data_IF_140119224647
#
_entry.id   IF_140119224647
#
_cell.length_a   1.000
_cell.length_b   1.000
_cell.length_c   1.000
_cell.angle_alpha   90.00
_cell.angle_beta   90.00
_cell.angle_gamma   90.00
#
_symmetry.space_group_name_H-M   'P 1'
#
loop_
_entity.id
_entity.type
_entity.pdbx_description
1 polymer ?
#
# COMPACT_ATOMS: atom_id res chain seq x y z
N UNK A 1 -12.78 10.97 3.80
CA UNK A 1 -11.34 10.64 3.54
C UNK A 1 -10.36 11.98 2.90
N UNK A 2 -9.41 12.55 3.60
CA UNK A 2 -8.72 13.23 2.80
C UNK A 2 -7.87 12.38 1.39
N UNK A 3 -7.67 13.69 0.22
CA UNK A 3 -7.18 12.99 -0.89
C UNK A 3 -5.87 13.00 -0.92
N UNK A 4 -5.31 13.29 0.35
CA UNK A 4 -3.69 13.18 0.66
C UNK A 4 -3.01 11.39 0.54
N UNK A 5 -4.21 10.68 1.53
CA UNK A 5 -4.05 9.81 1.41
C UNK A 5 -4.14 8.65 -0.01
N UNK A 6 -5.01 9.15 -1.01
CA UNK A 6 -4.82 8.44 -2.71
C UNK A 6 -3.75 8.58 -3.02
N UNK A 7 -3.01 10.04 -3.09
CA UNK A 7 -1.92 10.15 -3.54
C UNK A 7 -0.50 9.27 -2.57
N UNK A 8 -0.39 9.09 -1.50
CA UNK A 8 0.01 8.22 -0.77
C UNK A 8 0.61 6.87 -1.29
N UNK A 9 -0.98 6.57 -1.43
CA UNK A 9 -1.47 5.21 -2.21
C UNK A 9 -0.99 4.64 -3.32
N UNK A 10 -0.81 5.64 -4.46
CA UNK A 10 -0.25 5.98 -5.07
C UNK A 10 1.14 5.82 -5.41
N UNK A 11 1.90 6.25 -4.35
CA UNK A 11 3.49 5.98 -4.54
C UNK A 11 4.01 4.98 -3.54
N UNK A 12 2.74 4.42 -2.90
CA UNK A 12 3.00 2.93 -2.26
C UNK A 12 2.84 2.09 -3.90
N UNK A 13 1.91 2.07 -4.51
CA UNK A 13 1.51 1.33 -5.73
C UNK A 13 2.97 1.19 -6.62
N UNK A 14 3.38 2.41 -6.77
CA UNK A 14 4.82 2.79 -7.94
C UNK A 14 5.60 1.67 -6.94
N UNK A 15 6.04 1.84 -5.64
CA UNK A 15 7.22 1.45 -4.84
C UNK A 15 7.19 -0.07 -4.83
N UNK A 16 6.09 -0.88 -4.99
CA UNK A 16 5.78 -2.35 -5.27
C UNK A 16 6.17 -2.62 -6.72
N UNK A 17 5.83 -1.86 -7.96
CA UNK A 17 6.02 -1.70 -9.49
C UNK A 17 7.36 -1.60 -9.66
N UNK A 18 8.32 -0.52 -8.69
CA UNK A 18 9.79 -1.06 -8.95
C UNK A 18 10.29 -1.79 -8.24
N UNK A 19 9.69 -2.62 -7.01
CA UNK A 19 10.49 -3.58 -6.00
C UNK A 19 10.28 -4.62 -7.11
N UNK A 20 9.10 -4.61 -8.05
CA UNK A 20 8.64 -5.95 -9.01
C UNK A 20 10.06 -5.93 -10.24
N UNK A 21 10.16 -4.79 -10.08
CA UNK A 21 11.52 -4.64 -11.91
C UNK A 21 12.75 -5.03 -11.04
N UNK A 22 13.00 -4.34 -9.71
CA UNK A 22 14.21 -4.95 -8.91
C UNK A 22 14.57 -6.64 -9.21
N UNK A 23 13.22 -7.06 -8.65
CA UNK A 23 13.44 -8.73 -8.62
C UNK A 23 13.46 -9.36 -9.77
N UNK A 24 13.14 -8.68 -11.15
CA UNK A 24 13.30 -9.12 -12.34
C UNK A 24 14.97 -8.36 -13.14
N UNK A 25 15.26 -7.45 -12.73
CA UNK A 25 16.85 -7.00 -13.33
C UNK A 25 18.24 -7.04 -12.34
N UNK A 26 17.90 -7.22 -10.99
CA UNK A 26 18.69 -7.26 -10.07
C UNK A 26 18.78 -8.69 -9.51
N UNK A 27 20.20 -9.11 -9.26
CA UNK A 27 19.93 -10.62 -8.65
C UNK A 27 19.25 -10.95 -7.11
N UNK A 28 17.98 -10.42 -7.19
CA UNK A 28 17.13 -11.05 -6.19
C UNK A 28 16.44 -12.27 -6.54
N UNK A 29 15.01 -12.48 -5.77
CA UNK A 29 14.37 -13.74 -6.02
C UNK A 29 13.65 -13.84 -7.03
N UNK A 30 13.72 -14.05 -8.32
CA UNK A 30 13.06 -13.53 -9.73
C UNK A 30 11.36 -13.74 -9.34
N UNK A 31 11.42 -15.10 -8.61
CA UNK A 31 9.82 -15.45 -8.33
C UNK A 31 8.75 -14.05 -7.48
N UNK A 32 9.07 -13.07 -7.32
CA UNK A 32 8.44 -12.50 -6.08
C UNK A 32 7.85 -10.81 -6.52
N UNK A 33 8.94 -11.32 -8.08
CA UNK A 33 8.09 -10.21 -9.23
C UNK A 33 6.99 -10.01 -9.45
N UNK A 34 5.93 -11.31 -9.68
CA UNK A 34 4.99 -11.43 -10.04
C UNK A 34 3.75 -11.19 -8.73
N UNK A 35 3.97 -11.52 -7.70
CA UNK A 35 3.23 -11.27 -6.41
C UNK A 35 3.22 -9.43 -6.29
N UNK A 36 4.37 -9.02 -6.28
CA UNK A 36 4.99 -7.28 -6.05
C UNK A 36 3.98 -6.90 -6.84
N UNK A 37 4.25 -6.88 -8.22
CA UNK A 37 3.50 -6.66 -9.26
C UNK A 37 1.64 -6.67 -8.79
N UNK A 38 1.42 -7.47 -8.77
CA UNK A 38 -0.26 -7.77 -8.32
C UNK A 38 -0.44 -6.86 -7.61
N UNK A 39 0.43 -6.86 -6.02
CA UNK A 39 0.02 -5.84 -5.24
C UNK A 39 0.39 -4.70 -5.46
N UNK A 40 1.02 -4.03 -6.56
CA UNK A 40 1.38 -2.18 -6.93
C UNK A 40 -0.14 -2.07 -7.44
N UNK A 41 -0.75 -3.38 -8.53
CA UNK A 41 -1.77 -3.22 -9.44
C UNK A 41 -2.90 -2.56 -8.45
N UNK A 42 -2.97 -3.63 -7.40
CA UNK A 42 -4.27 -3.52 -6.45
C UNK A 42 -4.35 -2.41 -6.05
N UNK A 43 -3.21 -1.70 -5.43
CA UNK A 43 -2.97 -0.39 -4.88
C UNK A 43 -3.36 0.70 -5.52
N UNK A 44 -3.02 0.50 -6.30
CA UNK A 44 -3.32 1.81 -7.48
C UNK A 44 -4.82 1.44 -7.69
N UNK A 45 -5.47 0.55 -8.09
CA UNK A 45 -6.73 0.68 -8.37
C UNK A 45 -7.41 1.52 -6.71
N UNK A 46 -7.22 0.56 -5.83
CA UNK A 46 -7.47 0.97 -4.64
C UNK A 46 -7.10 3.07 -4.38
N UNK A 47 -6.06 3.27 -4.72
CA UNK A 47 -6.09 4.64 -4.66
C UNK A 47 -6.86 5.63 -5.66
N UNK A 48 -7.20 5.23 -6.57
CA UNK A 48 -8.30 5.66 -7.56
C UNK A 48 -9.48 5.63 -7.49
N UNK A 49 -10.07 4.75 -6.08
CA UNK A 49 -11.23 5.16 -5.38
C UNK A 49 -10.94 5.67 -4.22
N UNK A 50 -9.91 5.57 -3.51
CA UNK A 50 -9.93 6.74 -2.27
C UNK A 50 -9.73 7.96 -2.65
N UNK A 51 -9.15 8.40 -3.60
CA UNK A 51 -9.39 9.75 -4.41
C UNK A 51 -10.87 9.89 -4.74
N UNK A 52 -12.11 9.26 -4.59
CA UNK A 52 -13.50 9.37 -4.54
C UNK A 52 -13.77 8.97 -3.28
N UNK A 53 -13.07 9.18 -1.81
CA UNK A 53 -13.17 9.64 -1.27
C UNK A 53 -13.83 7.86 -0.30
N UNK A 54 -13.75 6.71 -1.21
CA UNK A 54 -14.16 5.28 -0.97
C UNK A 54 -12.88 4.74 0.25
N UNK A 55 -13.08 5.49 1.81
CA UNK A 55 -12.01 4.99 2.57
C UNK A 55 -12.04 3.16 2.83
N UNK A 56 -13.03 2.37 2.85
CA UNK A 56 -13.52 1.17 3.30
C UNK A 56 -12.30 0.97 2.41
N UNK A 57 -12.01 0.89 0.59
CA UNK A 57 -11.25 0.20 -0.47
C UNK A 57 -10.11 1.04 -0.18
N UNK A 58 -9.46 1.55 -0.06
CA UNK A 58 -8.41 2.53 0.45
C UNK A 58 -7.59 1.32 1.44
N UNK A 59 -8.68 1.50 2.69
CA UNK A 59 -7.98 0.11 4.05
C UNK A 59 -7.71 -1.49 3.56
N UNK A 60 -8.90 -1.78 2.87
CA UNK A 60 -8.22 -2.86 2.42
C UNK A 60 -7.38 -3.16 1.58
N UNK A 61 -7.50 -2.47 0.50
CA UNK A 61 -6.39 -2.54 -0.70
C UNK A 61 -4.78 -2.26 0.35
N UNK A 62 -4.25 -1.24 1.31
CA UNK A 62 -3.59 -1.12 2.06
C UNK A 62 -3.28 -2.50 2.88
N UNK A 63 -4.31 -3.03 3.50
CA UNK A 63 -3.96 -3.86 4.58
C UNK A 63 -3.65 -5.18 3.74
N UNK A 64 -4.34 -5.86 2.43
CA UNK A 64 -3.92 -6.19 1.41
C UNK A 64 -2.58 -6.35 0.90
N UNK A 65 -2.04 -5.34 0.82
CA UNK A 65 -0.33 -4.86 0.63
C UNK A 65 0.33 -5.00 1.85
N UNK A 66 0.05 -4.79 2.84
CA UNK A 66 0.84 -5.30 4.55
C UNK A 66 0.95 -6.23 4.44
N UNK A 67 -0.10 -7.02 4.77
CA UNK A 67 0.00 -8.81 4.24
C UNK A 67 0.76 -9.05 3.59
N UNK A 68 0.79 -8.98 2.07
CA UNK A 68 1.90 -8.97 1.37
C UNK A 68 2.99 -9.14 1.21
N UNK A 69 3.57 -7.85 2.07
CA UNK A 69 5.18 -7.60 2.27
C UNK A 69 5.27 -8.27 3.44
N UNK A 70 4.32 -8.53 4.61
CA UNK A 70 4.95 -9.32 5.48
C UNK A 70 5.18 -10.60 4.90
N UNK A 71 4.40 -11.22 3.90
CA UNK A 71 4.45 -12.50 3.33
C UNK A 71 6.05 -12.72 2.44
N UNK A 72 5.99 -11.55 1.78
CA UNK A 72 7.35 -11.42 1.30
C UNK A 72 8.85 -11.22 1.91
N UNK A 73 8.80 -10.68 3.29
CA UNK A 73 9.69 -10.41 4.38
C UNK A 73 9.87 -11.71 5.07
N UNK A 74 9.11 -12.56 5.17
CA UNK A 74 8.78 -13.71 5.88
C UNK A 74 9.65 -14.87 4.76
N UNK A 75 9.26 -14.60 3.77
CA UNK A 75 10.19 -15.66 2.11
C UNK A 75 11.22 -15.10 2.45
N UNK A 76 11.74 -14.03 2.39
CA UNK A 76 13.17 -13.68 2.20
C UNK A 76 13.73 -14.09 3.70
N UNK A 77 13.13 -13.56 4.07
CA UNK A 77 13.83 -14.27 6.16
C UNK A 77 14.05 -15.87 6.14
N UNK A 78 12.95 -16.91 5.44
CA UNK A 78 13.04 -18.08 5.69
C UNK A 78 13.32 -19.02 4.35
N UNK A 79 13.65 -18.26 3.36
CA UNK A 79 13.71 -18.96 1.88
C UNK A 79 15.50 -19.46 2.14
N UNK A 80 15.55 -20.18 1.10
CA UNK A 80 16.66 -20.72 0.59
C UNK A 80 17.93 -19.79 -0.58
N UNK A 81 16.77 -18.50 -0.74
CA UNK A 81 17.61 -17.58 -1.68
C UNK A 81 18.65 -16.43 -0.68
N UNK A 82 18.99 -15.77 -1.70
CA UNK A 82 19.93 -14.64 -1.18
C UNK A 82 19.40 -14.13 -0.33
N UNK A 83 20.03 -14.10 1.27
CA UNK A 83 19.42 -12.72 1.69
C UNK A 83 20.52 -11.61 1.63
N UNK A 84 19.68 -10.60 0.66
CA UNK A 84 20.24 -9.62 0.68
C UNK A 84 19.23 -8.50 1.33
N UNK A 85 20.28 -7.73 2.29
CA UNK A 85 20.25 -6.74 3.23
C UNK A 85 19.38 -5.75 1.96
N UNK A 86 20.32 -4.79 1.12
CA UNK A 86 19.44 -4.02 0.58
C UNK A 86 17.42 -4.62 0.23
N UNK A 87 17.16 -5.75 -0.40
CA UNK A 87 15.89 -6.65 -0.65
C UNK A 87 15.11 -6.31 0.69
N UNK A 88 15.50 -6.51 1.63
CA UNK A 88 14.64 -6.56 2.93
C UNK A 88 14.67 -5.35 3.62
N UNK A 89 15.90 -4.30 3.26
CA UNK A 89 15.25 -3.21 3.59
C UNK A 89 14.28 -2.15 2.77
N UNK A 90 14.31 -2.51 2.21
CA UNK A 90 13.31 -1.57 0.32
C UNK A 90 11.61 -2.44 0.93
N UNK A 91 12.00 -3.57 1.66
CA UNK A 91 10.59 -4.13 1.90
C UNK A 91 10.12 -3.85 3.36
N UNK A 92 10.92 -2.96 4.41
CA UNK A 92 11.15 -3.20 6.12
C UNK A 92 10.20 -1.03 5.37
N UNK A 93 11.18 -0.68 4.54
CA UNK A 93 10.63 0.76 4.56
C UNK A 93 8.93 0.51 4.11
N UNK A 94 8.81 -0.38 3.08
CA UNK A 94 7.32 -0.36 2.21
C UNK A 94 6.25 -0.71 3.36
N UNK A 95 6.63 -1.61 4.33
CA UNK A 95 6.10 -2.17 5.43
C UNK A 95 5.97 -0.99 6.35
N UNK A 96 6.61 -0.25 6.46
CA UNK A 96 6.77 0.81 7.25
C UNK A 96 5.86 1.60 7.28
N UNK A 97 6.00 2.34 5.64
CA UNK A 97 4.74 3.32 5.42
C UNK A 97 3.61 2.88 5.44
N UNK A 98 3.66 1.52 4.56
CA UNK A 98 2.05 0.70 4.85
C UNK A 98 1.55 1.05 5.76
N UNK A 99 2.20 0.27 7.20
CA UNK A 99 1.60 0.84 8.64
C UNK A 99 1.00 1.92 9.37
N UNK A 100 1.92 2.70 8.88
CA UNK A 100 1.42 4.52 8.94
C UNK A 100 0.31 4.93 8.35
N UNK A 101 0.68 4.59 7.25
CA UNK A 101 -0.43 5.03 5.86
C UNK A 101 -2.32 4.37 6.70
N UNK A 102 -1.99 3.06 6.78
CA UNK A 102 -3.39 2.56 7.72
C UNK A 102 -3.77 3.06 8.96
N UNK A 103 -2.63 3.23 9.88
CA UNK A 103 -2.88 3.52 10.75
C UNK A 103 -3.51 4.97 10.88
N UNK A 104 -3.06 6.32 9.91
CA UNK A 104 -3.33 7.53 9.91
C UNK A 104 -4.75 7.48 9.53
N UNK A 105 -5.45 6.62 8.21
CA UNK A 105 -6.59 6.83 7.53
C UNK A 105 -8.15 5.70 8.92
N UNK A 106 -7.09 4.84 9.49
CA UNK A 106 -8.16 4.51 10.41
C UNK A 106 -8.51 5.24 11.28
N UNK A 107 -7.46 6.45 11.63
CA UNK A 107 -7.62 7.55 12.68
C UNK A 107 -8.59 8.90 12.12
N UNK A 108 -8.21 9.11 10.98
CA UNK A 108 -9.37 9.53 10.18
C UNK A 108 -10.85 9.52 10.58
N UNK A 109 -11.56 10.45 10.87
CA UNK A 109 -13.06 10.57 11.19
C UNK A 109 -13.68 11.06 9.91
N UNK A 110 -14.98 10.40 9.35
CA UNK A 110 -15.83 11.06 8.32
C UNK A 110 -15.62 12.85 8.73
N UNK A 111 -15.72 13.45 7.95
CA UNK A 111 -16.49 14.92 7.64
C UNK A 111 -17.66 14.79 7.74
N UNK A 112 -18.74 15.20 8.85
CA UNK A 112 -19.81 15.62 9.04
C UNK A 112 -20.18 16.66 8.19
N UNK A 113 -20.97 16.44 7.58
CA UNK A 113 -21.93 17.76 6.57
C UNK A 113 -22.82 18.15 7.85
N UNK A 114 -22.82 19.21 8.49
CA UNK A 114 -23.53 20.04 9.27
C UNK A 114 -25.05 19.85 8.32
N UNK A 115 -26.16 19.80 9.36
CA UNK A 115 -27.47 19.59 8.98
C UNK A 115 -27.42 21.38 8.17
N UNK A 116 -28.06 21.78 6.87
CA UNK A 116 -28.55 22.46 6.45
C UNK A 116 -29.01 23.38 6.69
N UNK A 117 -29.25 24.55 7.80
CA UNK A 117 -30.10 25.42 8.46
C UNK A 117 -31.23 25.29 7.17
N UNK A 118 -32.20 24.72 7.06
CA UNK A 118 -33.46 25.45 6.07
C UNK A 118 -34.08 26.62 6.64
N UNK A 119 -34.24 27.62 5.68
CA UNK A 119 -35.18 28.90 6.35
C UNK A 119 -36.34 28.42 6.68
N UNK A 120 -36.96 29.10 7.56
CA UNK A 120 -38.03 28.66 7.95
C UNK A 120 -39.33 29.50 6.61
N UNK A 121 -39.98 29.02 6.10
CA UNK A 121 -41.08 29.67 5.36
C UNK A 121 -41.93 30.26 5.65
#
# INVERSE_FOLDING_TARGET
MPRGFGYLMIVEAATFLVASLLHLTVEWEPGAAGPEALIGVVMAVGAFFALRGRRAVALWTSGFAAFGTVVGITAISSGPGPKSVPDLTYHGLILTTLIVSIVLMARTRPRRVPPSVTPNA
#
